data_IF_927077366771
#
_entry.id   IF_927077366771
#
_cell.length_a   1.000
_cell.length_b   1.000
_cell.length_c   1.000
_cell.angle_alpha   90.00
_cell.angle_beta   90.00
_cell.angle_gamma   90.00
#
_symmetry.space_group_name_H-M   'P 1'
#
loop_
_entity.id
_entity.type
_entity.pdbx_description
1 polymer ?
#
# COMPACT_ATOMS: atom_id res chain seq x y z
N UNK A 1 3.43 14.62 -36.37
CA UNK A 1 2.13 14.41 -36.53
C UNK A 1 2.14 13.90 -37.46
N UNK A 2 1.68 12.94 -38.31
CA UNK A 2 1.12 11.87 -38.99
C UNK A 2 -0.35 11.27 -39.15
N UNK A 3 -1.38 12.26 -39.38
CA UNK A 3 -2.58 11.07 -39.23
C UNK A 3 -2.73 10.11 -40.19
N UNK A 4 -2.56 9.28 -39.74
CA UNK A 4 -3.17 7.79 -41.21
C UNK A 4 -4.60 8.32 -41.65
N UNK A 5 -4.85 8.46 -42.73
CA UNK A 5 -6.36 8.89 -43.43
C UNK A 5 -6.51 7.32 -43.98
N UNK A 6 -7.73 6.81 -43.76
CA UNK A 6 -8.35 5.96 -44.01
C UNK A 6 -9.10 6.11 -45.65
N UNK A 7 -9.71 5.82 -46.50
CA UNK A 7 -10.05 5.59 -47.79
C UNK A 7 -11.15 6.16 -47.85
N UNK A 8 -12.12 6.33 -46.34
CA UNK A 8 -13.57 6.92 -46.25
C UNK A 8 -13.56 8.18 -45.76
N UNK A 9 -11.79 9.10 -45.75
CA UNK A 9 -12.01 10.53 -45.59
C UNK A 9 -12.53 10.74 -44.44
N UNK A 10 -13.16 9.82 -43.27
CA UNK A 10 -13.29 10.26 -42.05
C UNK A 10 -12.08 10.02 -41.17
N UNK A 11 -11.87 11.49 -40.53
CA UNK A 11 -10.90 11.39 -39.24
C UNK A 11 -11.43 10.67 -38.13
N UNK A 12 -10.80 9.49 -38.07
CA UNK A 12 -11.43 8.91 -36.90
C UNK A 12 -10.68 9.69 -35.41
N UNK A 13 -11.06 10.89 -35.00
CA UNK A 13 -11.28 11.33 -33.26
C UNK A 13 -11.20 10.56 -32.49
N UNK A 14 -10.42 9.42 -33.04
CA UNK A 14 -9.60 8.43 -31.74
C UNK A 14 -8.86 8.72 -30.99
N UNK A 15 -8.81 9.12 -29.06
CA UNK A 15 -8.05 9.82 -28.63
C UNK A 15 -7.27 7.78 -28.57
N UNK A 16 -5.76 7.96 -28.78
CA UNK A 16 -5.26 6.72 -28.62
C UNK A 16 -4.37 7.01 -27.40
N UNK A 17 -4.47 6.16 -26.32
CA UNK A 17 -3.54 6.11 -25.29
C UNK A 17 -2.59 6.15 -25.39
N UNK A 18 -1.37 5.30 -26.38
CA UNK A 18 -0.07 5.17 -26.76
C UNK A 18 -0.12 5.31 -28.29
N UNK A 19 0.98 4.87 -28.90
CA UNK A 19 0.83 4.81 -30.60
C UNK A 19 0.51 3.55 -31.05
N UNK A 20 0.32 2.81 -29.98
CA UNK A 20 -0.48 1.74 -30.28
C UNK A 20 -1.59 1.00 -29.24
N UNK A 21 -2.90 0.85 -29.52
CA UNK A 21 -3.86 0.57 -28.44
C UNK A 21 -3.17 -0.75 -27.60
N UNK A 22 -3.53 -0.60 -26.00
CA UNK A 22 -3.10 -1.48 -25.52
C UNK A 22 -3.95 -2.85 -25.35
N UNK A 23 -4.85 -2.32 -26.03
CA UNK A 23 -5.42 -3.63 -26.64
C UNK A 23 -5.20 -4.58 -27.28
N UNK A 24 -4.77 -4.01 -28.09
CA UNK A 24 -3.78 -4.77 -29.24
C UNK A 24 -2.63 -5.27 -29.20
N UNK A 25 -2.02 -4.82 -27.91
CA UNK A 25 -0.56 -4.98 -27.70
C UNK A 25 -0.84 -6.31 -26.69
N UNK A 26 -2.48 -6.79 -26.49
CA UNK A 26 -2.70 -8.34 -25.45
C UNK A 26 -2.70 -7.57 -24.28
N UNK A 27 -3.45 -6.23 -23.45
CA UNK A 27 -3.53 -6.15 -22.17
C UNK A 27 -4.55 -6.36 -22.13
N UNK A 28 -5.77 -6.27 -22.78
CA UNK A 28 -7.04 -7.14 -22.98
C UNK A 28 -7.68 -8.19 -22.57
N UNK A 29 -7.68 -9.19 -22.04
CA UNK A 29 -7.60 -10.53 -22.01
C UNK A 29 -9.26 -10.70 -21.50
N UNK A 30 -10.59 -10.94 -21.87
CA UNK A 30 -11.57 -10.97 -21.24
C UNK A 30 -11.99 -12.56 -21.26
N UNK A 31 -11.06 -13.49 -21.79
CA UNK A 31 -10.79 -14.78 -22.21
C UNK A 31 -10.42 -15.25 -20.94
N UNK A 32 -9.71 -14.75 -19.83
CA UNK A 32 -8.71 -15.08 -18.99
C UNK A 32 -9.32 -15.15 -17.85
N UNK A 33 -9.34 -16.34 -17.41
CA UNK A 33 -9.67 -16.98 -15.74
C UNK A 33 -8.67 -16.87 -15.04
N UNK A 34 -8.37 -15.93 -14.24
CA UNK A 34 -7.11 -15.79 -13.25
C UNK A 34 -7.59 -16.71 -12.41
N UNK A 35 -5.62 -17.03 -12.18
CA UNK A 35 -5.24 -18.40 -11.06
C UNK A 35 -5.63 -18.15 -10.06
N UNK A 36 -5.29 -18.93 -8.73
CA UNK A 36 -5.67 -18.74 -7.09
C UNK A 36 -4.06 -17.86 -6.92
N UNK A 37 -3.14 -18.32 -7.19
CA UNK A 37 -1.79 -17.81 -7.28
C UNK A 37 -1.91 -16.24 -7.62
N UNK A 38 -2.65 -15.72 -8.71
CA UNK A 38 -2.42 -14.37 -9.59
C UNK A 38 -2.87 -13.30 -7.87
N UNK A 39 -2.21 -12.31 -8.37
CA UNK A 39 -2.56 -10.94 -7.15
C UNK A 39 -3.45 -9.84 -8.28
N UNK A 40 -5.27 -9.72 -7.91
CA UNK A 40 -5.86 -9.52 -8.51
C UNK A 40 -6.26 -8.08 -7.78
N UNK A 41 -6.25 -6.97 -8.83
CA UNK A 41 -6.54 -5.38 -8.12
C UNK A 41 -8.00 -5.56 -9.20
N UNK A 42 -8.38 -4.57 -8.29
CA UNK A 42 -10.02 -3.80 -8.66
C UNK A 42 -9.56 -2.00 -8.65
N UNK A 43 -9.38 -1.61 -9.88
CA UNK A 43 -9.02 -0.07 -10.17
C UNK A 43 -10.72 0.44 -10.66
N UNK A 44 -11.28 1.65 -10.13
CA UNK A 44 -12.06 2.37 -10.35
C UNK A 44 -11.64 3.14 -11.24
N UNK A 45 -11.82 3.15 -12.34
CA UNK A 45 -11.50 4.12 -13.77
C UNK A 45 -12.61 5.05 -14.33
N UNK A 46 -11.89 6.27 -14.06
CA UNK A 46 -12.97 7.59 -15.22
C UNK A 46 -11.60 7.20 -16.63
N UNK A 47 -12.06 6.70 -17.70
CA UNK A 47 -11.85 6.75 -19.17
C UNK A 47 -11.27 8.51 -19.82
N UNK A 48 -10.34 9.27 -20.98
CA UNK A 48 -10.54 10.09 -21.22
C UNK A 48 -12.20 10.32 -21.96
N UNK A 49 -12.42 11.18 -22.71
CA UNK A 49 -12.87 11.52 -23.73
C UNK A 49 -12.40 10.50 -25.17
N UNK A 50 -13.30 9.85 -25.42
CA UNK A 50 -12.82 8.91 -26.70
C UNK A 50 -12.11 7.92 -26.21
N UNK A 51 -11.93 7.37 -25.21
CA UNK A 51 -11.11 5.98 -24.93
C UNK A 51 -12.42 5.14 -24.02
N UNK A 52 -12.47 4.06 -24.48
CA UNK A 52 -13.02 2.69 -24.24
C UNK A 52 -12.49 2.39 -23.01
N UNK A 53 -13.25 1.76 -22.45
CA UNK A 53 -13.27 1.38 -20.68
C UNK A 53 -12.24 0.48 -20.78
N UNK A 54 -12.78 -0.31 -21.90
CA UNK A 54 -11.23 -1.77 -22.25
C UNK A 54 -9.93 -1.20 -22.26
N UNK A 55 -9.59 -0.29 -23.47
CA UNK A 55 -8.56 0.42 -23.20
C UNK A 55 -8.07 0.90 -22.51
N UNK A 56 -8.91 1.53 -21.62
CA UNK A 56 -8.35 2.39 -20.39
C UNK A 56 -7.95 1.33 -19.08
N UNK A 57 -8.68 -0.11 -19.38
CA UNK A 57 -8.26 -0.26 -18.28
C UNK A 57 -7.12 -1.20 -18.84
N UNK A 58 -6.94 -1.91 -20.36
CA UNK A 58 -5.95 -2.17 -21.06
C UNK A 58 -4.76 -1.59 -20.64
N UNK A 59 -4.80 -0.27 -20.57
CA UNK A 59 -3.63 0.61 -20.37
C UNK A 59 -3.34 0.78 -19.05
N UNK A 60 -4.23 0.86 -17.65
CA UNK A 60 -3.78 0.53 -16.23
C UNK A 60 -2.77 -1.41 -16.31
N UNK A 61 -3.16 -2.25 -17.30
CA UNK A 61 -2.98 -3.21 -17.05
C UNK A 61 -1.24 -3.06 -17.45
N UNK A 62 -0.91 -2.48 -18.63
CA UNK A 62 0.18 -2.46 -19.36
C UNK A 62 1.06 -1.50 -18.41
N UNK A 63 0.59 -0.58 -18.08
CA UNK A 63 1.67 0.94 -16.95
C UNK A 63 1.93 0.10 -16.15
N UNK A 64 1.09 -0.64 -15.23
CA UNK A 64 1.50 -1.43 -14.05
C UNK A 64 2.10 -2.63 -14.15
N UNK A 65 2.59 -3.42 -14.91
CA UNK A 65 3.58 -4.31 -15.54
C UNK A 65 4.48 -4.31 -16.39
N UNK A 66 4.11 -4.31 -17.98
CA UNK A 66 5.29 -4.82 -18.19
C UNK A 66 5.61 -3.60 -19.79
N UNK A 67 4.36 -2.90 -19.80
CA UNK A 67 4.35 -1.90 -21.38
C UNK A 67 4.84 -0.44 -20.94
N UNK A 68 5.48 0.48 -22.17
CA UNK A 68 5.58 1.07 -22.05
C UNK A 68 4.79 1.81 -23.46
N UNK A 69 4.26 2.87 -23.76
CA UNK A 69 3.42 3.71 -24.93
C UNK A 69 3.72 3.34 -26.37
N UNK A 70 4.54 2.00 -26.30
CA UNK A 70 4.69 1.47 -27.68
C UNK A 70 4.92 0.12 -27.35
N UNK A 71 5.07 -0.45 -28.95
CA UNK A 71 5.79 -2.09 -28.66
C UNK A 71 7.74 -1.61 -29.11
N UNK A 72 8.71 -2.23 -28.48
CA UNK A 72 9.95 -2.22 -28.54
C UNK A 72 10.23 -3.46 -28.96
N UNK A 73 11.71 -3.18 -29.60
CA UNK A 73 12.55 -4.46 -30.16
C UNK A 73 12.30 -5.56 -29.02
N UNK A 74 13.57 -5.04 -27.87
CA UNK A 74 13.42 -5.24 -26.66
C UNK A 74 12.37 -6.48 -26.23
N UNK A 75 10.89 -5.98 -26.42
CA UNK A 75 10.41 -7.29 -25.63
C UNK A 75 10.90 -8.30 -26.32
N UNK A 76 10.97 -8.92 -27.51
CA UNK A 76 11.63 -9.93 -28.11
C UNK A 76 12.62 -10.85 -27.26
N UNK A 77 13.34 -10.38 -26.28
CA UNK A 77 14.14 -10.81 -25.42
C UNK A 77 13.77 -11.22 -24.04
N UNK A 78 12.49 -10.72 -23.89
CA UNK A 78 12.01 -11.38 -22.76
C UNK A 78 11.15 -12.68 -22.74
N UNK A 79 10.70 -13.00 -21.88
CA UNK A 79 8.94 -13.90 -21.65
C UNK A 79 8.05 -12.84 -21.70
N UNK A 80 8.16 -12.07 -22.34
CA UNK A 80 6.86 -10.61 -21.75
C UNK A 80 5.67 -11.01 -22.04
N UNK A 81 5.36 -11.74 -22.48
CA UNK A 81 3.62 -12.28 -22.66
C UNK A 81 3.08 -12.86 -21.34
N UNK A 82 4.43 -13.59 -21.05
CA UNK A 82 3.83 -14.50 -19.66
C UNK A 82 3.61 -13.08 -18.25
N UNK A 83 4.25 -12.25 -18.18
CA UNK A 83 4.51 -10.99 -17.69
C UNK A 83 3.23 -10.06 -17.56
N UNK A 84 2.82 -10.03 -18.59
CA UNK A 84 1.75 -8.73 -18.97
C UNK A 84 0.60 -8.84 -17.91
N UNK A 85 0.37 -7.79 -17.20
CA UNK A 85 -0.96 -7.60 -16.43
C UNK A 85 -1.98 -7.90 -17.45
N UNK A 86 -3.30 -8.64 -16.58
CA UNK A 86 -4.23 -8.71 -17.54
C UNK A 86 -5.36 -8.11 -17.04
N UNK A 87 -5.88 -7.13 -17.50
CA UNK A 87 -6.96 -6.68 -17.72
C UNK A 87 -8.18 -7.13 -18.12
N UNK A 88 -9.02 -8.46 -17.65
CA UNK A 88 -10.20 -8.95 -18.10
C UNK A 88 -11.57 -8.98 -17.62
N UNK A 89 -12.07 -8.04 -16.72
CA UNK A 89 -13.18 -7.60 -16.84
C UNK A 89 -13.56 -5.98 -16.30
N UNK A 90 -14.19 -5.56 -16.74
CA UNK A 90 -14.82 -4.26 -16.52
C UNK A 90 -16.18 -4.46 -16.56
N UNK A 91 -16.40 -3.63 -15.12
CA UNK A 91 -18.36 -3.28 -15.22
C UNK A 91 -18.86 -1.86 -14.49
N UNK A 92 -19.99 -1.22 -15.55
CA UNK A 92 -20.26 0.49 -15.45
C UNK A 92 -20.36 0.22 -13.40
N UNK A 93 -20.11 1.10 -13.04
CA UNK A 93 -20.32 1.76 -11.88
C UNK A 93 -21.84 2.52 -12.05
N UNK A 94 -22.69 2.24 -11.58
CA UNK A 94 -24.28 2.45 -11.51
C UNK A 94 -23.88 4.03 -11.16
N UNK A 95 -24.87 5.04 -11.73
CA UNK A 95 -25.10 6.40 -11.43
C UNK A 95 -23.99 7.31 -11.24
N UNK A 96 -22.64 6.75 -11.96
CA UNK A 96 -21.60 8.13 -11.83
C UNK A 96 -21.92 9.03 -13.00
N UNK A 97 -21.81 9.72 -12.91
CA UNK A 97 -21.13 10.88 -13.84
C UNK A 97 -20.02 11.79 -13.33
N UNK A 98 -18.77 12.07 -14.54
CA UNK A 98 -18.93 11.21 -15.33
C UNK A 98 -19.03 9.51 -15.52
N UNK A 99 -19.25 8.75 -16.29
CA UNK A 99 -18.96 7.14 -16.26
C UNK A 99 -18.04 6.88 -16.10
N UNK A 100 -18.36 5.90 -15.33
CA UNK A 100 -16.74 4.71 -14.23
C UNK A 100 -16.92 3.81 -14.49
N UNK A 101 -16.13 2.68 -14.14
CA UNK A 101 -16.14 1.57 -14.33
C UNK A 101 -15.30 0.76 -13.36
N UNK A 102 -15.53 -0.48 -13.16
CA UNK A 102 -14.32 -0.98 -12.11
C UNK A 102 -13.48 -1.78 -13.18
N UNK A 103 -12.25 -2.09 -13.15
CA UNK A 103 -11.42 -3.12 -14.18
C UNK A 103 -10.54 -3.58 -12.77
N UNK A 104 -11.13 -4.82 -13.49
CA UNK A 104 -10.12 -6.17 -12.75
C UNK A 104 -8.83 -6.26 -13.55
N UNK A 105 -7.78 -6.30 -12.94
CA UNK A 105 -6.49 -6.85 -13.80
C UNK A 105 -5.69 -7.89 -12.55
N UNK A 106 -5.46 -8.80 -13.48
CA UNK A 106 -5.02 -10.03 -12.83
C UNK A 106 -3.29 -9.65 -13.48
N UNK A 107 -2.23 -10.28 -12.35
CA UNK A 107 -0.84 -9.95 -12.24
C UNK A 107 -0.70 -10.99 -11.72
N UNK A 108 0.93 -11.39 -12.80
CA UNK A 108 1.49 -12.67 -11.82
C UNK A 108 2.48 -12.65 -10.97
N UNK A 109 2.19 -14.05 -9.56
CA UNK A 109 3.59 -13.69 -8.46
C UNK A 109 4.86 -13.03 -8.33
N UNK A 110 5.22 -13.92 -9.79
CA UNK A 110 6.51 -13.55 -9.92
C UNK A 110 6.85 -11.88 -10.37
N UNK A 111 6.12 -10.77 -10.90
CA UNK A 111 6.50 -9.55 -11.20
C UNK A 111 6.69 -8.90 -9.64
N UNK A 112 6.38 -9.72 -8.79
CA UNK A 112 6.69 -8.89 -7.39
C UNK A 112 7.02 -9.37 -6.79
N UNK A 113 8.48 -8.63 -5.98
CA UNK A 113 9.75 -8.78 -5.01
C UNK A 113 8.80 -9.81 -3.63
N UNK A 114 9.59 -10.88 -3.10
CA UNK A 114 8.85 -11.61 -2.15
C UNK A 114 9.21 -10.61 -0.74
N UNK A 115 8.08 -10.23 -0.09
CA UNK A 115 8.22 -9.79 1.62
C UNK A 115 8.44 -8.23 1.03
N UNK A 116 7.58 -7.44 -0.19
CA UNK A 116 8.23 -6.47 0.12
C UNK A 116 6.45 -5.25 -0.17
N UNK A 117 6.23 -4.92 0.23
CA UNK A 117 4.96 -4.45 0.50
C UNK A 117 5.48 -2.91 -0.69
N UNK A 118 6.58 -2.52 -0.53
CA UNK A 118 7.00 -0.82 -1.35
C UNK A 118 6.92 -1.20 -2.69
N UNK A 119 7.87 -2.64 -3.02
CA UNK A 119 7.62 -3.23 -4.63
C UNK A 119 6.09 -3.13 -4.77
N UNK A 120 5.38 -4.04 -4.14
CA UNK A 120 4.20 -4.33 -4.60
C UNK A 120 3.35 -2.97 -4.93
N UNK A 121 2.91 -1.79 -4.30
CA UNK A 121 3.24 -0.94 -4.06
C UNK A 121 3.27 -0.23 -5.27
N UNK A 122 4.33 0.07 -5.75
CA UNK A 122 5.08 0.94 -6.71
C UNK A 122 5.01 0.09 -7.68
N UNK A 123 5.07 -1.06 -8.19
CA UNK A 123 4.32 -1.53 -9.42
C UNK A 123 3.28 -1.31 -9.81
N UNK A 124 1.80 -1.76 -8.89
CA UNK A 124 0.51 -1.65 -8.99
C UNK A 124 -0.20 0.02 -9.22
N UNK A 125 0.55 0.76 -8.04
CA UNK A 125 -0.07 2.34 -8.54
C UNK A 125 1.01 3.10 -8.70
N UNK A 126 2.57 2.77 -9.20
CA UNK A 126 3.50 3.86 -8.91
C UNK A 126 3.40 4.59 -9.91
N UNK A 127 3.44 4.20 -11.60
CA UNK A 127 3.08 4.72 -12.66
C UNK A 127 1.90 5.10 -13.42
N UNK A 128 0.37 4.73 -12.98
CA UNK A 128 -0.53 4.71 -13.30
C UNK A 128 -1.28 5.75 -13.32
N UNK A 129 -1.13 6.32 -12.52
CA UNK A 129 -1.60 7.81 -11.76
C UNK A 129 -1.37 8.72 -12.95
N UNK A 130 -0.25 9.07 -13.39
CA UNK A 130 0.35 9.95 -14.32
C UNK A 130 -0.13 9.69 -15.60
N UNK A 131 -1.14 8.99 -16.18
CA UNK A 131 -1.29 8.62 -17.27
C UNK A 131 -2.48 8.93 -18.17
N UNK A 132 -2.75 9.60 -19.47
CA UNK A 132 -3.21 10.50 -20.21
C UNK A 132 -4.41 9.66 -20.45
N UNK A 133 -4.20 8.17 -20.95
CA UNK A 133 -5.59 7.80 -20.83
C UNK A 133 -7.10 7.55 -19.66
N UNK A 134 -6.53 8.16 -18.74
CA UNK A 134 -7.57 7.88 -18.13
C UNK A 134 -7.40 9.65 -17.27
N UNK A 135 -9.20 9.61 -16.95
CA UNK A 135 -8.94 11.41 -16.14
C UNK A 135 -9.23 11.10 -14.69
N UNK A 136 -9.28 9.87 -14.34
CA UNK A 136 -9.31 9.58 -12.57
C UNK A 136 -9.12 8.12 -12.57
N UNK A 137 -8.35 7.96 -11.88
CA UNK A 137 -8.13 6.20 -11.19
C UNK A 137 -7.86 6.23 -9.77
N UNK A 138 -8.32 4.99 -9.31
CA UNK A 138 -8.82 4.70 -7.79
C UNK A 138 -8.08 3.28 -7.84
N UNK A 139 -7.59 2.63 -6.97
CA UNK A 139 -7.44 1.17 -6.65
C UNK A 139 -8.20 1.63 -5.76
N UNK A 140 -9.14 0.59 -6.24
CA UNK A 140 -10.39 -0.21 -4.65
C UNK A 140 -9.93 -1.30 -3.88
N UNK A 141 -9.14 -2.36 -4.18
CA UNK A 141 -9.54 -3.21 -3.84
C UNK A 141 -8.42 -4.62 -4.23
N UNK A 142 -7.58 -5.24 -3.26
CA UNK A 142 -6.89 -6.27 -4.19
C UNK A 142 -6.57 -7.60 -3.27
N UNK A 143 -6.94 -8.76 -4.15
CA UNK A 143 -6.72 -10.02 -3.92
C UNK A 143 -5.31 -10.59 -3.47
N UNK A 144 -5.21 -10.31 -2.44
CA UNK A 144 -3.39 -11.15 -2.48
C UNK A 144 -3.35 -12.59 -2.11
N UNK A 145 -3.00 -13.56 -2.72
CA UNK A 145 -2.53 -14.84 -2.81
C UNK A 145 -1.70 -15.38 -1.27
N UNK A 146 -2.17 -16.31 -0.69
CA UNK A 146 -1.39 -16.85 0.48
C UNK A 146 -0.01 -17.05 -0.19
N UNK A 147 0.64 -17.57 -1.31
CA UNK A 147 1.94 -17.75 -1.46
C UNK A 147 2.34 -16.42 -1.00
N UNK A 148 2.13 -15.33 -1.32
CA UNK A 148 2.63 -13.84 -1.57
C UNK A 148 2.32 -13.47 0.36
N UNK A 149 1.72 -13.81 0.53
CA UNK A 149 1.68 -13.68 2.53
C UNK A 149 2.62 -14.34 3.30
N UNK A 150 2.92 -15.59 2.70
CA UNK A 150 4.25 -16.20 3.16
C UNK A 150 5.45 -16.33 2.66
N UNK A 151 5.22 -15.08 2.24
CA UNK A 151 6.96 -14.52 2.11
C UNK A 151 6.93 -13.19 2.85
N UNK A 152 6.33 -13.08 3.63
CA UNK A 152 6.24 -12.06 5.07
C UNK A 152 6.20 -12.72 6.01
N UNK A 153 7.71 -12.69 6.79
CA UNK A 153 8.01 -13.38 7.94
C UNK A 153 6.92 -13.01 9.31
N UNK A 154 5.66 -11.54 9.34
CA UNK A 154 5.01 -11.43 10.21
C UNK A 154 5.57 -10.14 11.22
N UNK A 155 4.90 -10.30 12.48
CA UNK A 155 5.48 -9.69 13.58
C UNK A 155 5.93 -10.41 14.41
N UNK A 156 7.07 -10.27 14.81
CA UNK A 156 8.37 -11.12 15.65
C UNK A 156 7.34 -12.00 17.01
N UNK A 157 5.97 -11.44 17.33
CA UNK A 157 5.53 -12.29 18.49
C UNK A 157 3.88 -11.71 18.22
N UNK A 158 3.32 -13.08 18.33
CA UNK A 158 1.69 -12.82 18.69
C UNK A 158 1.07 -12.54 20.02
N UNK A 159 0.01 -12.44 19.67
CA UNK A 159 -1.10 -11.91 20.66
C UNK A 159 -0.51 -12.90 22.36
N UNK A 160 -0.40 -14.00 22.07
CA UNK A 160 -0.01 -15.17 22.97
C UNK A 160 0.63 -14.40 23.84
N UNK A 161 2.24 -14.12 23.02
CA UNK A 161 3.56 -13.97 23.99
C UNK A 161 3.06 -12.32 24.57
N UNK A 162 2.45 -10.98 23.45
CA UNK A 162 1.86 -9.84 23.96
C UNK A 162 1.40 -10.32 25.34
N UNK A 163 0.32 -11.10 26.05
CA UNK A 163 -0.25 -11.72 27.07
C UNK A 163 0.50 -11.82 28.09
N UNK A 164 1.60 -12.57 27.75
CA UNK A 164 2.73 -13.67 28.98
C UNK A 164 3.54 -12.33 29.36
N UNK A 165 3.97 -11.31 27.98
CA UNK A 165 4.96 -9.91 28.70
C UNK A 165 4.14 -9.35 29.70
N UNK A 166 3.11 -8.73 29.10
CA UNK A 166 2.09 -7.72 30.20
C UNK A 166 1.50 -8.38 31.33
N UNK A 167 1.94 -9.82 31.26
CA UNK A 167 0.62 -10.58 32.33
C UNK A 167 -0.59 -10.55 32.53
N UNK A 168 -1.09 -10.35 31.40
CA UNK A 168 -2.78 -9.48 31.68
C UNK A 168 -3.92 -11.17 30.48
N UNK A 169 -4.51 -11.58 31.03
CA UNK A 169 -5.41 -12.42 30.60
C UNK A 169 -6.60 -12.56 30.84
N UNK A 170 -7.65 -12.61 29.81
CA UNK A 170 -9.14 -12.85 30.25
C UNK A 170 -9.80 -11.85 30.18
N UNK A 171 -9.46 -10.57 29.08
CA UNK A 171 -9.62 -9.48 29.26
C UNK A 171 -9.12 -8.52 28.17
N UNK A 172 -9.21 -8.17 27.47
CA UNK A 172 -8.82 -6.78 26.78
C UNK A 172 -7.78 -5.85 27.20
N UNK A 173 -6.44 -5.73 26.72
CA UNK A 173 -5.24 -4.48 26.27
C UNK A 173 -6.23 -3.42 26.70
N UNK A 174 -5.95 -2.52 27.45
CA UNK A 174 -6.11 -1.16 27.52
C UNK A 174 -4.87 -0.19 27.42
N UNK A 175 -5.02 0.48 26.14
CA UNK A 175 -3.70 1.59 25.72
C UNK A 175 -4.45 2.84 25.59
N UNK A 176 -3.72 3.29 25.20
CA UNK A 176 -3.63 4.83 25.04
C UNK A 176 -2.09 5.75 24.21
N UNK A 177 -2.30 6.46 23.72
CA UNK A 177 -1.39 7.40 23.17
C UNK A 177 -1.27 8.45 23.22
N UNK A 178 -0.09 8.90 23.96
CA UNK A 178 0.39 10.07 24.72
C UNK A 178 -0.25 11.58 23.61
N UNK A 179 -0.95 11.90 23.94
CA UNK A 179 -1.24 14.11 23.71
C UNK A 179 -1.01 14.69 24.87
N UNK A 180 -0.67 16.18 24.23
CA UNK A 180 -0.16 16.35 22.46
C UNK A 180 0.70 15.58 22.45
N UNK A 181 0.84 14.80 20.73
CA UNK A 181 1.51 13.94 20.41
C UNK A 181 2.67 14.68 20.06
N UNK A 182 3.19 15.92 19.68
CA UNK A 182 4.27 16.38 19.58
C UNK A 182 4.52 18.04 20.63
N UNK A 183 5.57 18.46 20.87
CA UNK A 183 5.87 19.75 21.33
C UNK A 183 6.48 19.63 23.19
N UNK A 184 5.84 17.91 23.78
CA UNK A 184 6.31 17.96 24.83
C UNK A 184 7.82 18.20 25.07
N UNK A 185 8.80 18.05 26.12
CA UNK A 185 9.97 17.97 26.39
C UNK A 185 10.24 15.92 27.01
N UNK A 186 11.52 15.37 26.61
CA UNK A 186 11.08 13.85 27.49
C UNK A 186 11.08 13.62 28.58
N UNK A 187 10.81 14.41 29.29
CA UNK A 187 10.55 14.60 30.55
C UNK A 187 9.30 14.22 30.93
N UNK A 188 8.55 15.57 30.33
CA UNK A 188 7.39 15.91 30.67
C UNK A 188 6.67 14.75 30.26
N UNK A 189 7.28 14.15 28.49
CA UNK A 189 6.51 13.07 28.11
C UNK A 189 6.67 11.97 28.69
N UNK A 190 7.94 11.68 29.18
CA UNK A 190 7.74 10.45 30.67
C UNK A 190 6.79 10.79 31.99
N UNK A 191 6.71 11.65 32.25
CA UNK A 191 5.58 12.15 33.23
C UNK A 191 4.10 11.80 32.84
N UNK A 192 3.72 12.20 31.77
CA UNK A 192 2.07 11.57 31.55
C UNK A 192 2.45 10.26 30.75
N UNK A 193 3.41 9.47 30.50
CA UNK A 193 3.18 7.99 30.43
C UNK A 193 2.96 7.41 32.22
N UNK A 194 4.06 8.18 32.81
CA UNK A 194 3.83 7.46 34.17
C UNK A 194 1.94 7.36 34.92
N UNK A 195 1.65 8.79 34.80
CA UNK A 195 0.08 9.28 35.05
C UNK A 195 -0.89 8.14 34.83
N UNK A 196 -0.29 7.83 33.22
CA UNK A 196 -1.56 6.94 32.15
C UNK A 196 -1.48 5.42 32.65
N UNK A 197 -0.38 5.22 33.14
CA UNK A 197 0.17 3.55 33.57
C UNK A 197 -0.44 3.43 35.07
N UNK A 198 -0.26 4.71 35.62
CA UNK A 198 -0.44 4.44 37.07
C UNK A 198 -2.09 4.45 37.35
N UNK A 199 -2.94 5.48 36.21
CA UNK A 199 -4.42 5.20 36.28
C UNK A 199 -4.44 3.91 35.81
N UNK A 200 -3.89 2.85 35.59
CA UNK A 200 -4.84 1.66 34.74
C UNK A 200 -4.33 1.45 33.74
N UNK A 201 -3.85 1.96 32.92
CA UNK A 201 -3.57 1.46 31.66
C UNK A 201 -2.55 0.53 31.58
N UNK A 202 -2.67 -0.20 30.63
CA UNK A 202 -1.87 -1.50 30.79
C UNK A 202 -0.44 -1.35 29.59
N UNK A 203 -0.66 -0.45 28.71
CA UNK A 203 0.73 0.13 28.23
C UNK A 203 0.08 1.81 27.29
N UNK A 204 1.41 2.42 26.83
CA UNK A 204 1.55 3.47 26.29
C UNK A 204 1.95 3.70 25.08
N UNK A 205 1.60 4.28 23.72
CA UNK A 205 2.08 4.14 22.44
C UNK A 205 2.60 5.15 22.21
N UNK A 206 3.80 5.42 21.40
CA UNK A 206 4.15 6.78 20.62
C UNK A 206 3.19 6.88 19.61
N UNK A 207 2.95 8.24 19.20
CA UNK A 207 2.30 8.41 18.02
C UNK A 207 3.38 7.70 16.89
N UNK A 208 2.90 7.58 15.67
CA UNK A 208 4.08 7.57 14.45
C UNK A 208 4.60 8.93 13.67
N UNK A 209 4.00 9.93 14.14
CA UNK A 209 5.54 10.96 13.78
C UNK A 209 6.04 11.58 15.29
N UNK A 210 6.54 10.98 16.16
CA UNK A 210 6.87 11.25 17.74
C UNK A 210 8.22 10.12 17.03
N UNK A 211 8.84 10.81 16.55
CA UNK A 211 10.42 10.72 16.52
C UNK A 211 11.42 11.05 17.10
N UNK A 212 12.39 11.89 16.22
CA UNK A 212 13.52 12.50 17.28
C UNK A 212 13.91 14.20 16.52
N UNK A 213 12.79 14.62 17.48
CA UNK A 213 12.55 16.21 17.09
C UNK A 213 13.54 16.97 18.03
N UNK A 214 13.61 17.95 17.73
CA UNK A 214 14.42 19.27 18.65
C UNK A 214 14.21 19.27 20.37
N UNK A 215 13.27 19.37 20.16
CA UNK A 215 12.51 19.31 21.24
C UNK A 215 12.25 18.31 22.18
N UNK A 216 11.91 16.82 21.63
CA UNK A 216 11.86 15.68 22.32
C UNK A 216 13.40 14.74 21.44
N UNK A 217 14.25 14.36 21.66
CA UNK A 217 15.32 13.21 21.25
C UNK A 217 15.07 11.84 21.65
N UNK A 218 14.45 11.10 20.88
CA UNK A 218 14.35 9.53 20.89
C UNK A 218 15.19 8.69 22.43
N UNK A 219 16.10 9.11 22.45
CA UNK A 219 16.99 8.13 23.23
C UNK A 219 16.89 9.05 24.82
N UNK A 220 16.93 10.24 24.99
CA UNK A 220 16.34 11.03 26.22
C UNK A 220 14.83 10.82 26.39
N UNK A 221 13.59 10.44 25.75
CA UNK A 221 12.31 10.44 25.66
C UNK A 221 12.07 8.61 25.91
N UNK A 222 13.35 7.91 25.45
CA UNK A 222 12.98 6.81 25.73
C UNK A 222 13.28 6.05 27.37
N UNK A 223 14.62 6.83 27.49
CA UNK A 223 15.24 7.02 29.25
C UNK A 223 13.70 7.03 30.11
N UNK A 224 13.28 8.34 29.81
CA UNK A 224 12.07 8.97 30.90
C UNK A 224 10.99 8.07 30.82
N UNK A 225 10.71 7.34 29.46
CA UNK A 225 9.42 6.39 29.40
C UNK A 225 9.66 5.27 30.41
N UNK A 226 11.06 4.64 30.03
CA UNK A 226 11.48 3.42 30.80
C UNK A 226 11.43 3.77 32.42
N UNK A 227 11.63 4.88 32.71
CA UNK A 227 11.39 5.20 34.43
C UNK A 227 10.48 5.22 34.73
N UNK A 228 9.38 5.53 33.78
CA UNK A 228 8.20 6.27 33.77
C UNK A 228 7.39 4.43 33.99
N UNK A 229 7.36 3.92 33.25
CA UNK A 229 7.13 2.74 33.46
C UNK A 229 7.87 1.92 34.74
N UNK A 230 8.77 1.94 34.72
CA UNK A 230 9.05 0.85 35.83
C UNK A 230 8.23 1.09 37.30
N UNK A 231 8.97 3.14 37.74
CA UNK A 231 7.88 3.42 38.56
C UNK A 231 6.10 3.41 39.02
N UNK A 232 5.50 2.80 37.46
CA UNK A 232 4.53 3.03 37.44
C UNK A 232 4.06 1.34 37.56
N UNK A 233 4.59 0.29 37.63
CA UNK A 233 4.90 -1.13 37.82
C UNK A 233 4.82 -1.42 39.79
N UNK A 234 5.92 -0.15 39.92
CA UNK A 234 6.41 -0.37 41.60
C UNK A 234 5.28 0.14 42.42
N UNK A 235 4.41 1.08 41.40
CA UNK A 235 2.91 1.13 42.35
C UNK A 235 1.60 0.99 42.46
N UNK A 236 1.42 -0.06 40.94
CA UNK A 236 0.76 -0.62 40.94
C UNK A 236 0.75 -2.05 41.27
N UNK A 237 1.90 -2.65 40.93
CA UNK A 237 2.30 -4.07 41.64
C UNK A 237 1.83 -4.71 39.59
N UNK A 238 1.54 -4.54 38.85
CA UNK A 238 1.42 -4.66 37.77
C UNK A 238 2.10 -4.51 36.32
N UNK A 239 2.55 -5.36 35.65
CA UNK A 239 3.20 -4.98 34.30
C UNK A 239 2.42 -4.18 33.83
N UNK A 240 3.58 -3.25 32.85
CA UNK A 240 2.88 -2.06 32.14
C UNK A 240 4.03 -2.17 30.96
N UNK A 241 3.80 -1.27 29.47
CA UNK A 241 4.99 -1.32 28.34
C UNK A 241 4.10 0.05 28.00
N UNK A 242 5.42 0.17 27.01
CA UNK A 242 5.52 1.42 26.28
C UNK A 242 5.63 0.84 25.05
N UNK A 243 5.35 0.93 23.79
CA UNK A 243 5.45 0.59 22.64
C UNK A 243 6.21 2.07 22.07
N UNK A 244 7.04 1.79 21.61
CA UNK A 244 7.99 2.60 21.44
C UNK A 244 7.68 3.35 19.50
N UNK A 245 7.54 4.17 18.69
CA UNK A 245 7.94 4.47 17.67
C UNK A 245 9.57 4.57 17.08
N UNK A 246 9.73 3.39 16.42
CA UNK A 246 11.01 3.09 15.51
C UNK A 246 10.98 3.02 14.27
N UNK A 247 9.98 4.32 13.67
CA UNK A 247 10.24 4.84 12.33
C UNK A 247 11.32 5.92 12.24
N UNK A 248 12.54 5.62 12.50
CA UNK A 248 13.41 5.89 12.49
C UNK A 248 13.76 6.21 11.06
N UNK A 249 15.06 7.06 10.70
CA UNK A 249 15.32 7.45 8.52
C UNK A 249 16.06 6.14 8.40
N UNK A 250 17.15 5.33 9.17
CA UNK A 250 17.75 4.24 9.09
C UNK A 250 16.94 2.81 9.71
N UNK A 251 17.47 1.72 9.17
CA UNK A 251 16.97 0.43 9.64
C UNK A 251 17.49 -0.01 10.84
N UNK A 252 18.65 0.88 11.21
CA UNK A 252 19.75 0.82 12.20
C UNK A 252 19.21 0.92 13.37
N UNK A 253 18.38 1.72 13.82
CA UNK A 253 17.87 2.18 15.12
C UNK A 253 17.60 0.73 15.94
N UNK A 254 17.56 -0.12 15.36
CA UNK A 254 17.00 -1.14 16.38
C UNK A 254 18.37 -1.99 17.16
N UNK A 255 19.24 -1.40 15.84
CA UNK A 255 20.65 -2.07 16.81
C UNK A 255 21.49 -1.22 17.57
N UNK A 256 21.25 0.12 17.73
CA UNK A 256 22.07 0.54 18.31
C UNK A 256 21.30 0.69 19.73
#
# INVERSE_FOLDING_TARGET
MAGTTTEDGQKRDRFLAGVIPYKEMGYWRPDYEPEDTDIIAAFRITPQAGVDAEEAAAAVAGESSTATWTVVWTDQLSAYENYQGKAYKVEPVPGSDPPQWIAYIAYKLDLFEEGSIPNLTSSIIGNVFGFKALKALRLEDMRIPREYLKTFQGPAHGIVVEREMLNKYGRPLLGATNKPKLGMSPRNYGRVVYEALRGGLDFVKDDENTNSQNFNRWRDRYLYCMEAVHRAEERTGETKGHYLNCLLYTSDAADE
#
